data_IF_239474985398
#
_entry.id   IF_239474985398
#
_cell.length_a   1.000
_cell.length_b   1.000
_cell.length_c   1.000
_cell.angle_alpha   90.00
_cell.angle_beta   90.00
_cell.angle_gamma   90.00
#
_symmetry.space_group_name_H-M   'P 1'
#
loop_
_entity.id
_entity.type
_entity.pdbx_description
1 polymer ?
#
# COMPACT_ATOMS: atom_id res chain seq x y z
N UNK A 1 -16.70 -2.93 4.51
CA UNK A 1 -15.65 -3.42 4.11
C UNK A 1 -15.46 -1.94 2.94
N UNK A 2 -14.30 -1.51 3.65
CA UNK A 2 -13.26 -0.44 3.57
C UNK A 2 -12.43 -1.21 2.18
N UNK A 3 -12.13 -0.76 1.14
CA UNK A 3 -11.40 -1.04 0.43
C UNK A 3 -9.98 0.15 -0.10
N UNK A 4 -9.14 -0.44 0.79
CA UNK A 4 -7.71 0.59 0.75
C UNK A 4 -7.47 0.03 -0.93
N UNK A 5 -8.21 1.40 -1.34
CA UNK A 5 -7.52 1.33 -2.93
C UNK A 5 -5.57 2.79 -2.96
N UNK A 6 -4.91 1.98 -3.76
CA UNK A 6 -3.73 2.92 -4.00
C UNK A 6 -4.50 4.26 -4.91
N UNK A 7 -4.28 5.58 -3.70
CA UNK A 7 -4.60 6.92 -4.39
C UNK A 7 -3.46 7.07 -5.99
N UNK A 8 -4.57 7.76 -6.87
CA UNK A 8 -3.43 8.24 -7.77
C UNK A 8 -3.32 9.62 -7.31
N UNK A 9 -2.14 9.55 -6.69
CA UNK A 9 -1.06 11.27 -6.47
C UNK A 9 -0.55 11.15 -7.61
N UNK A 10 -1.18 12.32 -8.50
CA UNK A 10 -0.09 13.03 -9.52
C UNK A 10 -0.45 12.77 -11.18
N UNK A 11 -0.37 12.84 -11.85
CA UNK A 11 -0.55 13.30 -13.59
C UNK A 11 0.74 12.04 -13.92
N UNK A 12 1.24 11.65 -13.58
CA UNK A 12 2.83 10.99 -13.86
C UNK A 12 3.50 9.81 -13.29
N UNK A 13 2.57 9.19 -12.44
CA UNK A 13 2.80 7.92 -12.02
C UNK A 13 2.34 6.71 -11.88
N UNK A 14 3.11 6.49 -13.16
CA UNK A 14 2.16 4.89 -13.98
C UNK A 14 2.26 3.59 -13.25
N UNK A 15 3.49 3.41 -12.12
CA UNK A 15 3.66 2.00 -11.77
C UNK A 15 4.67 2.53 -9.99
N UNK A 16 4.37 1.06 -9.58
CA UNK A 16 5.01 1.65 -8.20
C UNK A 16 5.21 -0.37 -7.52
N UNK A 17 6.25 0.23 -6.91
CA UNK A 17 7.03 -1.36 -6.58
C UNK A 17 6.86 -1.55 -5.07
N UNK A 18 5.85 -2.58 -4.79
CA UNK A 18 5.83 -2.43 -3.46
C UNK A 18 7.45 -3.55 -2.72
N UNK A 19 8.08 -2.43 -1.84
CA UNK A 19 9.50 -2.74 -1.09
C UNK A 19 9.63 -3.66 -0.26
N UNK A 20 8.31 -4.16 0.36
CA UNK A 20 7.81 -4.61 2.01
C UNK A 20 6.53 -4.69 2.39
N UNK A 21 6.01 -5.41 3.02
CA UNK A 21 4.69 -5.32 4.20
C UNK A 21 6.04 -4.85 5.36
N UNK A 22 5.07 -3.79 6.20
CA UNK A 22 5.58 -3.65 7.45
C UNK A 22 4.38 -4.20 8.14
N UNK A 23 3.12 -4.68 7.65
CA UNK A 23 1.51 -5.50 8.33
C UNK A 23 1.98 -6.61 7.82
N UNK A 24 0.87 -8.03 8.59
CA UNK A 24 1.01 -9.14 7.43
C UNK A 24 -0.52 -9.54 7.90
N UNK A 25 -1.24 -10.28 6.73
CA UNK A 25 -2.60 -10.47 7.04
C UNK A 25 -2.99 -11.62 8.30
N UNK A 26 -4.19 -10.88 8.66
CA UNK A 26 -4.57 -11.00 10.31
C UNK A 26 -3.89 -10.39 10.85
N UNK A 27 -3.34 -9.30 10.81
CA UNK A 27 -2.71 -8.00 11.99
C UNK A 27 -4.01 -7.18 12.53
N UNK A 28 -3.98 -6.46 13.13
CA UNK A 28 -4.66 -5.25 13.83
C UNK A 28 -3.92 -3.82 13.00
N UNK A 29 -4.26 -3.43 12.29
CA UNK A 29 -3.59 -2.22 11.42
C UNK A 29 -4.97 -0.77 12.81
N UNK A 30 -3.81 0.19 12.90
CA UNK A 30 -4.61 1.67 12.98
C UNK A 30 -4.43 2.56 12.11
N UNK A 31 -5.75 3.46 12.15
CA UNK A 31 -5.78 4.40 11.04
C UNK A 31 -4.38 5.04 11.48
N UNK A 32 -3.95 5.40 10.24
CA UNK A 32 -2.80 6.11 10.07
C UNK A 32 -1.30 5.18 10.11
N UNK A 33 -1.62 4.13 10.44
CA UNK A 33 -0.45 2.92 10.91
C UNK A 33 0.18 2.80 9.37
N UNK A 34 1.35 2.71 8.93
CA UNK A 34 2.15 2.24 8.05
C UNK A 34 2.13 0.83 7.96
N UNK A 35 1.28 0.16 6.62
CA UNK A 35 1.34 -1.33 6.04
C UNK A 35 2.48 -1.86 5.13
N UNK A 36 2.82 -0.54 4.23
CA UNK A 36 3.50 -1.14 3.47
C UNK A 36 4.41 -0.05 2.80
N UNK A 37 5.70 -0.07 2.37
CA UNK A 37 6.62 0.45 1.79
C UNK A 37 6.83 0.45 0.57
N UNK A 38 6.27 1.78 -0.51
CA UNK A 38 6.07 1.46 -2.03
C UNK A 38 7.01 2.07 -2.54
N UNK A 39 8.20 1.54 -3.54
CA UNK A 39 9.18 2.62 -4.02
C UNK A 39 8.66 2.54 -5.85
N UNK A 40 8.61 3.97 -5.54
CA UNK A 40 8.55 4.85 -7.16
C UNK A 40 9.95 5.19 -7.86
N UNK A 41 9.56 5.47 -9.36
CA UNK A 41 10.43 6.05 -10.28
C UNK A 41 11.47 7.21 -9.38
N UNK A 42 10.74 8.21 -8.48
CA UNK A 42 11.70 9.58 -8.17
C UNK A 42 11.51 9.45 -6.45
N UNK A 43 10.27 8.63 -5.64
CA UNK A 43 9.91 8.93 -4.46
C UNK A 43 9.76 7.12 -3.62
N UNK A 44 10.14 7.09 -2.51
CA UNK A 44 9.69 5.86 -1.64
C UNK A 44 8.23 6.62 -0.99
N UNK A 45 7.10 5.85 -0.76
CA UNK A 45 5.89 6.19 -0.29
C UNK A 45 6.01 5.56 0.41
N UNK A 46 5.12 5.62 2.21
CA UNK A 46 4.65 4.71 2.60
C UNK A 46 2.97 4.34 2.62
N UNK A 47 2.12 3.54 2.28
CA UNK A 47 1.01 3.07 2.65
C UNK A 47 0.66 2.92 3.93
N UNK A 48 0.25 3.99 4.25
CA UNK A 48 -0.83 3.85 5.68
C UNK A 48 -1.89 3.43 6.00
N UNK A 49 -2.64 3.07 6.92
CA UNK A 49 -3.49 2.39 6.82
C UNK A 49 -5.18 3.47 7.03
N UNK A 50 -5.94 3.64 5.82
CA UNK A 50 -6.94 4.85 6.07
C UNK A 50 -7.69 4.43 7.15
N UNK A 51 -8.03 3.44 7.90
CA UNK A 51 -8.94 3.38 8.84
C UNK A 51 -8.23 2.40 9.65
N UNK A 52 -8.86 2.02 11.15
CA UNK A 52 -8.23 1.11 12.11
C UNK A 52 -9.21 0.03 11.61
N UNK A 53 -8.59 -1.44 11.24
CA UNK A 53 -9.09 -2.58 10.82
C UNK A 53 -7.93 -3.59 10.94
N UNK A 54 -8.51 -4.89 10.41
CA UNK A 54 -7.22 -6.27 10.52
C UNK A 54 -6.91 -6.27 8.83
N UNK A 55 -5.83 -6.47 8.76
CA UNK A 55 -5.38 -6.91 7.49
C UNK A 55 -5.94 -7.77 6.58
N UNK A 56 -6.92 -8.23 6.24
CA UNK A 56 -8.13 -9.44 5.35
C UNK A 56 -7.11 -10.16 4.55
N UNK A 57 -6.67 -9.25 3.30
CA UNK A 57 -5.57 -9.84 2.58
C UNK A 57 -4.86 -8.85 1.75
N UNK A 58 -3.38 -9.25 1.53
CA UNK A 58 -2.61 -8.78 0.72
C UNK A 58 -3.57 -8.87 -0.76
N UNK A 59 -3.49 -8.00 -1.45
CA UNK A 59 -3.09 -8.39 -3.30
C UNK A 59 -1.75 -7.98 -4.08
N UNK A 60 -1.29 -8.03 -3.15
CA UNK A 60 0.45 -7.70 -3.99
C UNK A 60 1.13 -8.20 -2.77
N UNK A 61 2.20 -8.69 -3.76
CA UNK A 61 3.53 -9.30 -2.73
C UNK A 61 4.68 -8.12 -2.55
N UNK A 62 5.70 -8.92 -1.51
CA UNK A 62 6.53 -7.64 -1.49
C UNK A 62 7.73 -8.17 -3.14
N UNK A 63 8.41 -7.15 -3.58
CA UNK A 63 8.59 -6.95 -5.03
C UNK A 63 8.34 -6.99 -5.71
N UNK A 64 6.98 -6.78 -5.52
CA UNK A 64 5.34 -6.73 -6.95
C UNK A 64 5.26 -5.23 -7.33
N UNK A 65 5.30 -5.62 -9.29
CA UNK A 65 5.43 -3.92 -9.68
C UNK A 65 4.62 -4.00 -9.47
N UNK A 66 2.93 -2.29 -9.41
CA UNK A 66 1.60 -2.55 -9.82
C UNK A 66 1.38 -1.25 -10.26
N UNK A 67 1.07 -1.44 -11.14
CA UNK A 67 0.23 0.16 -12.12
C UNK A 67 -0.79 0.75 -11.16
N UNK A 68 -0.44 2.12 -10.71
CA UNK A 68 -1.24 2.86 -9.77
C UNK A 68 -2.50 2.94 -10.04
N UNK A 69 -3.67 2.28 -9.30
CA UNK A 69 -5.14 2.78 -9.17
C UNK A 69 -5.49 1.02 -9.78
N UNK A 70 -5.12 -0.05 -9.31
CA UNK A 70 -5.76 -1.46 -8.88
C UNK A 70 -5.96 -1.22 -7.33
#
# INVERSE_FOLDING_TARGET
>A
MATVIMPKMGDAMEEGTLLRWLKEVGQEVAAGEPLAEIETDKVTIEIEAAEAGVLTKTLVSEGDTVPIGT
#
